data_IF_918374149823
#
_entry.id   IF_918374149823
#
_cell.length_a   1.000
_cell.length_b   1.000
_cell.length_c   1.000
_cell.angle_alpha   90.00
_cell.angle_beta   90.00
_cell.angle_gamma   90.00
#
_symmetry.space_group_name_H-M   'P 1'
#
loop_
_entity.id
_entity.type
_entity.pdbx_description
1 polymer ?
#
# COMPACT_ATOMS: atom_id res chain seq x y z
N UNK A 1 3.08 -10.00 9.43
CA UNK A 1 2.72 -9.69 7.64
C UNK A 1 1.45 -9.17 7.46
N UNK A 2 1.12 -8.68 6.57
CA UNK A 2 -0.13 -8.41 5.80
C UNK A 2 -0.28 -8.99 4.84
N UNK A 3 -0.95 -9.19 4.35
CA UNK A 3 -1.01 -9.47 2.59
C UNK A 3 -1.04 -8.36 1.92
N UNK A 4 -0.41 -7.93 0.68
CA UNK A 4 -0.49 -6.81 0.00
C UNK A 4 -1.72 -7.18 -0.97
N UNK A 5 -2.05 -5.44 -0.99
CA UNK A 5 -3.67 -5.34 -2.13
C UNK A 5 -2.81 -3.99 -2.99
N UNK A 6 -3.64 -4.21 -4.21
CA UNK A 6 -3.99 -3.63 -5.04
C UNK A 6 -4.91 -2.30 -4.60
N UNK A 7 -4.06 -1.09 -4.68
CA UNK A 7 -5.63 -0.08 -4.73
C UNK A 7 -5.39 0.97 -5.78
N UNK A 8 -6.84 0.96 -6.16
CA UNK A 8 -7.13 1.54 -7.58
C UNK A 8 -8.43 2.20 -7.14
N UNK A 9 -8.85 2.81 -8.16
CA UNK A 9 -10.06 3.40 -8.12
C UNK A 9 -11.76 2.87 -8.84
N UNK A 10 -12.55 2.97 -8.63
CA UNK A 10 -13.92 1.98 -8.53
C UNK A 10 -14.26 1.59 -10.28
N UNK A 11 -13.56 2.33 -10.84
CA UNK A 11 -13.85 2.23 -13.00
C UNK A 11 -12.79 2.36 -13.02
N UNK A 12 -11.37 1.44 -12.60
CA UNK A 12 -10.35 0.86 -13.20
C UNK A 12 -10.77 -0.15 -13.75
N UNK A 13 -10.20 -0.57 -15.02
CA UNK A 13 -10.65 -2.28 -15.65
C UNK A 13 -10.33 -3.06 -14.97
N UNK A 14 -9.57 -3.35 -14.01
CA UNK A 14 -9.41 -4.57 -13.32
C UNK A 14 -10.24 -4.11 -11.53
N UNK A 15 -11.10 -2.95 -11.50
CA UNK A 15 -12.40 -3.22 -10.51
C UNK A 15 -12.85 -4.47 -9.83
N UNK A 16 -13.39 -4.72 -10.78
CA UNK A 16 -14.23 -6.06 -10.46
C UNK A 16 -13.52 -7.60 -10.42
N UNK A 17 -12.12 -7.71 -10.32
CA UNK A 17 -11.36 -8.80 -10.25
C UNK A 17 -11.50 -9.34 -8.63
N UNK A 18 -11.38 -10.64 -8.95
CA UNK A 18 -11.00 -11.36 -7.33
C UNK A 18 -9.87 -10.91 -6.65
N UNK A 19 -8.92 -11.16 -7.70
CA UNK A 19 -7.25 -10.72 -6.91
C UNK A 19 -6.53 -10.69 -7.96
N UNK A 20 -5.76 -9.88 -8.24
CA UNK A 20 -5.00 -9.12 -9.27
C UNK A 20 -3.28 -9.42 -9.05
N UNK A 21 -2.81 -10.16 -10.39
CA UNK A 21 -1.02 -10.49 -10.42
C UNK A 21 -0.69 -9.49 -11.05
N UNK A 22 0.95 -9.23 -10.69
CA UNK A 22 1.53 -8.12 -11.23
C UNK A 22 1.34 -8.08 -12.59
N UNK A 23 1.44 -9.19 -13.80
CA UNK A 23 1.44 -9.69 -15.14
C UNK A 23 0.07 -8.44 -15.45
N UNK A 24 -1.16 -8.20 -15.22
CA UNK A 24 -2.18 -7.61 -15.34
C UNK A 24 -2.25 -5.99 -14.72
N UNK A 25 -1.12 -5.92 -13.89
CA UNK A 25 -1.07 -4.49 -13.83
C UNK A 25 0.43 -3.54 -14.75
N UNK A 26 0.76 -4.29 -15.57
CA UNK A 26 2.19 -4.25 -16.35
C UNK A 26 1.83 -2.97 -17.68
N UNK A 27 0.13 -2.88 -17.65
CA UNK A 27 -0.02 -2.36 -18.85
C UNK A 27 -0.80 -1.02 -18.09
N UNK A 28 -0.81 -0.55 -16.95
CA UNK A 28 -1.25 0.41 -15.90
C UNK A 28 0.34 1.54 -14.99
N UNK A 29 -0.02 2.40 -15.19
CA UNK A 29 1.01 3.52 -14.45
C UNK A 29 0.59 2.92 -12.97
N UNK A 30 2.17 2.64 -12.00
CA UNK A 30 2.14 1.94 -10.58
C UNK A 30 2.65 3.91 -10.36
N UNK A 31 1.69 4.31 -8.77
CA UNK A 31 1.65 5.48 -8.41
C UNK A 31 2.30 5.38 -7.65
N UNK A 32 3.66 6.39 -7.15
CA UNK A 32 4.41 5.93 -5.97
C UNK A 32 4.50 7.62 -5.42
N UNK A 33 5.01 7.70 -3.89
CA UNK A 33 5.33 8.63 -2.72
C UNK A 33 6.66 9.33 -3.43
N UNK A 34 6.84 10.22 -3.66
CA UNK A 34 8.26 10.85 -3.89
C UNK A 34 9.10 10.61 -2.44
N UNK A 35 9.94 10.12 -2.35
CA UNK A 35 10.34 9.83 -0.91
C UNK A 35 11.56 10.77 -0.38
N UNK A 36 11.98 11.57 -1.38
CA UNK A 36 13.61 12.40 -1.23
C UNK A 36 15.23 11.21 -1.75
N UNK A 37 16.14 11.75 -1.67
CA UNK A 37 17.42 11.21 -1.60
C UNK A 37 17.59 10.18 -0.91
N UNK A 38 16.91 10.24 0.46
CA UNK A 38 16.95 9.76 1.66
C UNK A 38 16.16 8.74 2.19
N UNK A 39 15.79 7.90 0.85
CA UNK A 39 14.50 6.34 0.76
C UNK A 39 15.15 5.23 1.38
N UNK A 40 14.99 4.97 2.65
CA UNK A 40 15.38 3.49 3.18
C UNK A 40 14.63 2.91 2.77
N UNK A 41 15.08 2.10 2.02
CA UNK A 41 14.49 0.45 2.06
C UNK A 41 13.50 0.06 2.97
N UNK A 42 13.96 0.07 4.50
CA UNK A 42 13.26 0.15 5.25
C UNK A 42 11.97 0.93 5.32
N UNK A 43 11.69 1.83 5.30
CA UNK A 43 10.84 2.85 5.21
C UNK A 43 9.60 3.15 4.06
N UNK A 44 10.00 2.49 3.19
CA UNK A 44 9.26 1.83 1.95
C UNK A 44 8.24 1.39 1.86
N UNK A 45 7.20 2.09 2.03
CA UNK A 45 5.45 1.56 1.56
C UNK A 45 5.53 0.60 0.54
N UNK A 46 6.78 1.16 -0.54
CA UNK A 46 6.39 0.78 -2.42
C UNK A 46 7.39 -0.71 -2.08
N UNK A 47 8.07 -0.73 -1.44
CA UNK A 47 9.47 -1.81 -1.96
C UNK A 47 9.12 -2.74 -2.64
N UNK A 48 7.62 -3.02 -2.50
CA UNK A 48 6.91 -4.35 -3.88
C UNK A 48 6.94 -3.44 -5.02
N UNK A 49 6.73 -2.38 -5.19
CA UNK A 49 6.23 -1.72 -6.44
C UNK A 49 7.37 -0.82 -7.88
N UNK A 50 8.51 -0.76 -7.07
CA UNK A 50 9.35 0.19 -7.70
C UNK A 50 10.48 -0.69 -8.97
N UNK A 51 10.82 -2.13 -8.88
CA UNK A 51 11.36 -2.14 -9.84
C UNK A 51 10.94 -3.22 -11.29
N UNK A 52 9.93 -3.25 -11.14
CA UNK A 52 9.21 -4.12 -12.20
C UNK A 52 8.00 -3.18 -13.22
N UNK A 53 7.39 -1.84 -12.76
CA UNK A 53 6.78 -1.42 -13.45
C UNK A 53 7.31 -0.62 -14.44
N UNK A 54 6.60 -1.01 -15.75
CA UNK A 54 7.15 0.21 -17.07
C UNK A 54 7.23 1.88 -16.85
N UNK A 55 6.04 2.23 -15.89
CA UNK A 55 4.95 3.25 -15.84
C UNK A 55 5.11 3.70 -14.34
N UNK A 56 6.48 4.62 -14.02
CA UNK A 56 5.91 4.83 -12.05
C UNK A 56 5.79 6.11 -12.54
N UNK A 57 4.82 7.10 -11.85
CA UNK A 57 4.27 7.90 -11.44
C UNK A 57 4.50 8.23 -10.23
N UNK A 58 5.46 9.48 -10.01
CA UNK A 58 5.66 9.70 -8.33
C UNK A 58 4.64 11.53 -8.16
N UNK A 59 4.23 11.17 -6.89
CA UNK A 59 3.61 11.91 -6.64
C UNK A 59 4.11 12.48 -5.32
N UNK A 60 4.19 14.10 -4.64
CA UNK A 60 4.13 14.46 -3.54
C UNK A 60 3.14 14.42 -2.33
N UNK A 61 1.98 14.14 -2.64
CA UNK A 61 0.66 13.94 -1.96
C UNK A 61 -0.26 13.38 -2.49
N UNK A 62 -1.07 12.67 -1.35
CA UNK A 62 -2.43 12.26 -1.66
C UNK A 62 -3.26 12.57 -2.65
N UNK A 63 -3.59 13.79 -2.59
CA UNK A 63 -4.60 14.25 -3.26
C UNK A 63 -4.32 14.14 -4.90
N UNK A 64 -2.93 14.55 -4.89
CA UNK A 64 -1.98 14.38 -6.47
C UNK A 64 -2.74 13.50 -7.07
N UNK A 65 -1.73 11.88 -6.07
CA UNK A 65 -1.99 10.23 -6.62
C UNK A 65 -3.08 10.20 -6.62
N UNK A 66 -4.41 10.45 -6.09
CA UNK A 66 -5.72 10.12 -6.27
C UNK A 66 -6.66 10.63 -7.80
N UNK A 67 -6.12 11.78 -7.51
CA UNK A 67 -6.76 12.33 -8.76
C UNK A 67 -5.78 11.93 -10.61
N UNK A 68 -4.61 11.50 -10.22
CA UNK A 68 -3.62 10.47 -11.21
C UNK A 68 -4.24 9.46 -11.18
N UNK A 69 -4.44 9.00 -10.57
CA UNK A 69 -5.21 7.34 -10.58
C UNK A 69 -6.38 6.91 -11.01
N UNK A 70 -7.32 8.02 -10.98
CA UNK A 70 -8.63 8.41 -11.61
C UNK A 70 -8.03 8.73 -12.99
N UNK A 71 -7.48 9.26 -13.64
CA UNK A 71 -7.26 10.27 -14.83
C UNK A 71 -6.35 9.28 -15.82
N UNK A 72 -5.59 8.13 -14.80
CA UNK A 72 -4.93 6.91 -15.96
C UNK A 72 -4.60 5.92 -15.64
N UNK A 73 -5.88 5.19 -15.17
CA UNK A 73 -5.87 4.14 -14.58
C UNK A 73 -5.20 3.93 -13.87
N UNK A 74 -4.06 4.31 -12.84
CA UNK A 74 -3.03 3.56 -12.12
C UNK A 74 -3.84 2.80 -10.99
N UNK A 75 -2.54 2.34 -9.88
CA UNK A 75 -2.74 1.50 -9.10
C UNK A 75 -1.15 1.87 -8.26
N UNK A 76 -1.56 1.51 -7.16
CA UNK A 76 -0.33 1.11 -6.20
C UNK A 76 -0.99 0.05 -4.98
N UNK A 77 0.14 -0.83 -4.56
CA UNK A 77 0.23 -1.37 -3.22
C UNK A 77 -0.01 -1.06 -2.10
N UNK A 78 -0.53 -1.96 -1.52
CA UNK A 78 -1.41 -0.98 0.02
C UNK A 78 -1.22 -2.26 1.10
N UNK A 79 -1.34 -1.97 2.47
CA UNK A 79 -1.79 -3.41 3.36
C UNK A 79 -3.30 -3.91 3.15
N UNK A 80 -4.13 -3.04 2.17
CA UNK A 80 -5.79 -3.54 2.00
C UNK A 80 -6.79 -2.59 3.30
N UNK A 81 -5.74 -2.08 4.27
CA UNK A 81 -6.66 -1.19 5.19
C UNK A 81 -6.64 -0.16 4.81
N UNK A 82 -7.94 0.04 4.17
CA UNK A 82 -8.59 1.67 4.37
C UNK A 82 -9.97 2.06 4.78
N UNK A 83 -9.75 3.34 4.76
CA UNK A 83 -10.78 3.94 5.72
C UNK A 83 -11.65 4.34 4.87
N UNK A 84 -12.58 4.16 4.65
CA UNK A 84 -13.67 4.91 3.79
C UNK A 84 -14.53 5.74 4.10
N UNK A 85 -14.20 6.20 5.17
CA UNK A 85 -15.10 7.30 5.90
C UNK A 85 -13.62 8.31 5.68
N UNK A 86 -12.74 8.44 5.16
CA UNK A 86 -11.67 9.28 5.04
C UNK A 86 -11.08 9.38 3.48
N UNK A 87 -11.66 8.04 2.77
CA UNK A 87 -11.18 8.14 1.48
C UNK A 87 -11.96 8.25 0.43
N UNK A 88 -13.22 7.61 1.27
CA UNK A 88 -14.92 8.08 0.37
C UNK A 88 -14.77 6.47 -0.64
N UNK A 89 -15.95 6.17 -0.90
CA UNK A 89 -16.73 4.71 -1.94
C UNK A 89 -15.97 4.61 -3.37
N UNK A 90 -15.07 5.43 -3.72
CA UNK A 90 -14.71 5.44 -4.91
C UNK A 90 -13.26 5.44 -5.30
N UNK A 91 -12.66 4.20 -4.25
CA UNK A 91 -11.91 3.26 -4.40
C UNK A 91 -11.91 2.06 -3.72
N UNK A 92 -10.83 1.16 -4.35
CA UNK A 92 -11.14 -0.45 -3.87
C UNK A 92 -9.78 -0.74 -3.65
N UNK A 93 -9.77 -1.60 -2.79
CA UNK A 93 -8.74 -3.06 -2.68
C UNK A 93 -9.04 -4.44 -2.64
N UNK A 94 -7.94 -4.95 -3.45
CA UNK A 94 -8.17 -6.24 -4.00
C UNK A 94 -6.74 -6.79 -4.02
N UNK A 95 -7.03 -8.18 -3.86
CA UNK A 95 -6.13 -8.91 -2.82
C UNK A 95 -5.18 -8.95 -4.23
N UNK A 96 -3.95 -8.96 -3.81
CA UNK A 96 -2.58 -9.10 -4.73
C UNK A 96 -2.10 -10.18 -4.64
N UNK A 97 -2.21 -11.11 -5.87
CA UNK A 97 -1.85 -12.65 -5.84
C UNK A 97 0.24 -12.52 -6.55
N UNK A 98 0.93 -13.30 -5.52
CA UNK A 98 2.07 -13.35 -5.81
C UNK A 98 2.23 -14.14 -7.36
N UNK A 99 2.92 -13.86 -8.44
CA UNK A 99 3.36 -14.98 -9.16
C UNK A 99 4.40 -15.17 -8.64
N UNK A 100 4.95 -16.78 -9.04
CA UNK A 100 5.75 -17.98 -8.20
C UNK A 100 7.42 -17.46 -8.24
N UNK A 101 7.14 -16.25 -9.12
CA UNK A 101 8.86 -15.44 -9.60
C UNK A 101 8.81 -14.60 -8.48
N UNK A 102 7.81 -13.76 -7.61
CA UNK A 102 8.08 -12.51 -6.86
C UNK A 102 7.11 -12.65 -5.31
N UNK A 103 7.69 -13.01 -4.97
CA UNK A 103 7.69 -13.34 -3.22
C UNK A 103 7.01 -12.02 -2.33
N UNK A 104 6.36 -10.95 -3.50
CA UNK A 104 6.40 -9.88 -2.55
C UNK A 104 4.79 -9.82 -2.31
N UNK A 105 3.88 -10.52 -1.96
CA UNK A 105 2.47 -10.39 -1.75
C UNK A 105 2.50 -10.10 0.09
N UNK A 106 3.28 -10.24 0.30
CA UNK A 106 3.57 -9.77 2.11
C UNK A 106 4.04 -8.97 2.52
N UNK A 107 3.28 -7.97 3.14
CA UNK A 107 4.12 -6.38 3.71
C UNK A 107 4.43 -6.83 5.33
N UNK A 108 5.66 -6.72 5.79
CA UNK A 108 5.98 -6.18 6.84
C UNK A 108 5.24 -5.12 7.44
N UNK A 109 4.35 -5.16 8.83
CA UNK A 109 3.77 -4.09 8.79
C UNK A 109 4.57 -3.43 10.44
N UNK A 110 5.35 -2.83 11.18
CA UNK A 110 5.61 -2.58 12.04
C UNK A 110 5.88 -1.46 12.92
N UNK A 111 6.17 -1.20 14.37
CA UNK A 111 6.07 -0.05 14.96
C UNK A 111 7.77 0.42 15.57
N UNK A 112 8.34 1.48 15.07
CA UNK A 112 10.01 1.86 15.56
C UNK A 112 9.66 2.42 16.56
N UNK A 113 10.75 2.28 17.89
CA UNK A 113 10.78 3.03 18.70
C UNK A 113 12.48 2.85 18.84
N UNK A 114 12.76 3.89 19.66
CA UNK A 114 14.43 4.48 19.79
C UNK A 114 15.06 3.10 21.28
N UNK A 115 15.81 2.68 20.54
CA UNK A 115 16.68 1.54 21.78
C UNK A 115 16.74 2.24 23.34
N UNK A 116 15.80 0.95 23.98
CA UNK A 116 16.14 1.41 25.23
C UNK A 116 15.27 2.33 26.07
N UNK A 117 14.41 2.82 24.61
CA UNK A 117 13.14 3.14 25.36
C UNK A 117 12.19 2.46 26.07
N UNK A 118 11.55 2.82 27.02
CA UNK A 118 10.59 2.21 27.56
C UNK A 118 9.17 3.24 27.59
N UNK A 119 8.27 2.70 26.95
CA UNK A 119 6.95 3.00 26.55
C UNK A 119 6.23 3.66 27.43
N UNK A 120 5.42 4.68 27.52
CA UNK A 120 4.49 5.57 28.39
C UNK A 120 3.76 4.30 28.39
N UNK A 121 2.69 4.34 29.66
CA UNK A 121 1.60 3.67 29.69
C UNK A 121 0.57 4.04 28.63
N UNK A 122 0.44 5.45 28.15
CA UNK A 122 -0.39 5.30 26.98
C UNK A 122 0.30 4.99 25.35
N UNK A 123 1.44 4.67 25.21
CA UNK A 123 1.99 4.08 24.25
C UNK A 123 1.81 2.79 24.46
N UNK A 124 1.98 1.96 25.74
CA UNK A 124 2.25 0.51 25.21
C UNK A 124 0.60 0.64 25.17
N UNK A 125 -0.42 0.82 25.37
CA UNK A 125 -1.93 0.57 25.66
C UNK A 125 -1.85 0.96 24.23
N UNK A 126 -1.92 1.90 23.20
CA UNK A 126 -1.67 1.75 21.68
C UNK A 126 -1.00 0.97 21.28
N UNK A 127 -0.35 -0.04 21.60
CA UNK A 127 0.44 -0.67 21.15
C UNK A 127 -0.24 -1.92 21.15
N UNK A 128 -0.96 -2.26 22.03
CA UNK A 128 -1.53 -3.25 22.45
C UNK A 128 -2.96 -3.24 21.80
N UNK A 129 -3.85 -2.05 21.56
CA UNK A 129 -5.05 -1.65 21.24
C UNK A 129 -4.49 -2.25 19.20
N UNK A 130 -3.84 -1.34 18.34
CA UNK A 130 -3.29 -1.96 17.38
C UNK A 130 -3.10 -3.02 17.62
N UNK A 131 -1.94 -4.24 18.00
CA UNK A 131 -2.07 -5.32 17.45
C UNK A 131 -3.23 -6.29 17.91
N UNK A 132 -4.35 -5.61 18.98
CA UNK A 132 -6.28 -6.06 18.70
C UNK A 132 -6.31 -5.87 17.08
N UNK A 133 -6.78 -4.97 17.07
CA UNK A 133 -6.75 -4.11 15.54
C UNK A 133 -6.37 -5.05 14.85
N UNK A 134 -5.10 -5.27 14.47
CA UNK A 134 -4.55 -5.96 13.07
C UNK A 134 -4.83 -7.79 13.34
N UNK A 135 -5.05 -7.91 14.42
CA UNK A 135 -5.61 -9.60 14.48
C UNK A 135 -6.81 -9.66 14.16
N UNK A 136 -7.83 -9.17 14.09
CA UNK A 136 -9.17 -9.28 14.16
C UNK A 136 -8.92 -9.17 12.05
N UNK A 137 -8.13 -8.35 11.31
CA UNK A 137 -8.28 -8.38 10.39
C UNK A 137 -7.48 -9.34 9.29
#
# INVERSE_FOLDING_TARGET
>A
DCQAYVYLWKGHPLAEERSICFEQLKDYPCLSFEQGDDSSFYLAEEILSTNEYARIIKANDRATMLNVMVGLNGNTLCSGIICEELNGSDYRTIPFEDDEKNHNSVMEIGYIVRRNTILSRIGGLYVEELKKYLAIV
#
